data_IF_462154203297
#
_entry.id   IF_462154203297
#
_cell.length_a   1.000
_cell.length_b   1.000
_cell.length_c   1.000
_cell.angle_alpha   90.00
_cell.angle_beta   90.00
_cell.angle_gamma   90.00
#
_symmetry.space_group_name_H-M   'P 1'
#
loop_
_entity.id
_entity.type
_entity.pdbx_description
1 polymer ?
#
# COMPACT_ATOMS: atom_id res chain seq x y z
N UNK A 1 -10.91 -5.54 32.40
CA UNK A 1 -9.76 -6.01 32.67
C UNK A 1 -8.76 -6.70 31.14
N UNK A 2 -8.88 -6.10 30.20
CA UNK A 2 -8.48 -7.26 28.90
C UNK A 2 -7.47 -5.80 27.72
N UNK A 3 -7.31 -4.70 27.88
CA UNK A 3 -6.83 -3.78 27.16
C UNK A 3 -5.01 -3.94 27.91
N UNK A 4 -5.06 -4.28 28.93
CA UNK A 4 -3.44 -4.36 29.56
C UNK A 4 -2.77 -5.57 28.91
N UNK A 5 -4.02 -6.97 28.65
CA UNK A 5 -2.63 -8.08 28.48
C UNK A 5 -2.77 -8.51 26.99
N UNK A 6 -3.40 -7.13 26.32
CA UNK A 6 -3.49 -7.81 24.77
C UNK A 6 -2.47 -6.33 23.92
N UNK A 7 -2.57 -5.36 24.57
CA UNK A 7 -1.28 -4.48 24.89
C UNK A 7 0.12 -5.07 24.65
N UNK A 8 -0.11 -5.89 26.49
CA UNK A 8 1.55 -6.29 26.73
C UNK A 8 1.70 -7.70 25.36
N UNK A 9 0.72 -8.61 25.05
CA UNK A 9 0.99 -9.07 23.86
C UNK A 9 1.65 -8.86 22.29
N UNK A 10 1.42 -7.76 22.21
CA UNK A 10 1.43 -7.01 20.79
C UNK A 10 2.85 -6.15 21.15
N UNK A 11 3.02 -5.45 22.08
CA UNK A 11 4.48 -5.14 22.99
C UNK A 11 5.73 -6.39 22.67
N UNK A 12 5.29 -7.39 22.80
CA UNK A 12 6.02 -8.14 22.53
C UNK A 12 6.47 -8.97 20.87
N UNK A 13 5.87 -8.64 19.89
CA UNK A 13 5.94 -8.90 18.64
C UNK A 13 6.96 -8.48 18.07
N UNK A 14 7.24 -7.12 18.14
CA UNK A 14 8.04 -6.77 17.51
C UNK A 14 9.66 -6.52 18.04
N UNK A 15 9.53 -6.52 19.60
CA UNK A 15 10.58 -6.42 20.57
C UNK A 15 11.13 -8.05 20.22
N UNK A 16 10.30 -8.80 20.45
CA UNK A 16 10.55 -10.65 19.68
C UNK A 16 10.95 -10.23 18.27
N UNK A 17 10.89 -10.05 17.33
CA UNK A 17 11.58 -9.70 15.77
C UNK A 17 12.94 -9.37 16.38
N UNK A 18 12.81 -8.43 17.37
CA UNK A 18 14.10 -7.50 17.52
C UNK A 18 15.22 -8.43 17.99
N UNK A 19 14.68 -9.13 18.81
CA UNK A 19 15.24 -9.78 20.17
C UNK A 19 15.99 -11.33 18.91
N UNK A 20 15.04 -12.06 18.58
CA UNK A 20 14.86 -13.14 17.45
C UNK A 20 16.17 -12.87 16.79
N UNK A 21 16.23 -11.58 16.03
CA UNK A 21 17.25 -11.03 14.92
C UNK A 21 18.49 -11.18 15.49
N UNK A 22 18.46 -10.59 16.91
CA UNK A 22 20.08 -10.23 17.59
C UNK A 22 20.57 -11.54 17.95
N UNK A 23 19.16 -12.54 18.38
CA UNK A 23 20.04 -13.78 19.01
C UNK A 23 20.11 -14.98 17.87
N UNK A 24 19.87 -14.21 16.98
CA UNK A 24 20.59 -14.77 15.42
C UNK A 24 22.04 -14.19 14.76
N UNK A 25 22.03 -12.96 14.87
CA UNK A 25 23.27 -12.65 14.86
C UNK A 25 24.44 -13.01 15.75
N UNK A 26 24.07 -13.30 16.91
CA UNK A 26 25.07 -13.37 17.96
C UNK A 26 25.47 -14.92 17.73
N UNK A 27 24.33 -15.70 17.53
CA UNK A 27 24.63 -17.03 17.25
C UNK A 27 25.71 -17.41 16.17
N UNK A 28 25.66 -16.46 14.36
CA UNK A 28 26.13 -16.50 14.31
C UNK A 28 27.30 -15.95 13.93
N UNK A 29 27.79 -15.19 14.79
CA UNK A 29 29.24 -14.97 15.42
C UNK A 29 29.44 -15.86 16.06
N UNK A 30 29.19 -16.68 16.97
CA UNK A 30 29.23 -17.77 17.75
C UNK A 30 30.08 -18.66 16.85
N UNK A 31 29.08 -19.21 16.38
CA UNK A 31 29.25 -20.17 15.05
C UNK A 31 30.65 -20.15 14.03
N UNK A 32 30.31 -18.64 13.90
CA UNK A 32 32.36 -17.94 13.11
C UNK A 32 33.36 -18.06 13.72
N UNK A 33 33.00 -17.69 15.21
CA UNK A 33 34.03 -17.61 16.01
C UNK A 33 34.60 -18.91 16.69
N UNK A 34 33.45 -19.92 16.56
CA UNK A 34 33.61 -21.37 17.49
C UNK A 34 34.40 -22.57 16.67
N UNK A 35 34.07 -21.94 15.18
CA UNK A 35 34.29 -23.76 13.91
C UNK A 35 35.29 -23.52 13.61
N UNK A 36 36.14 -22.60 13.71
CA UNK A 36 37.34 -22.69 13.25
C UNK A 36 38.72 -23.29 14.61
N UNK A 37 38.09 -23.41 15.98
CA UNK A 37 38.18 -23.59 17.25
C UNK A 37 38.29 -25.31 17.22
N UNK A 38 37.03 -25.69 16.57
CA UNK A 38 36.28 -26.65 16.44
C UNK A 38 37.20 -28.18 15.44
N UNK A 39 37.46 -27.50 14.54
CA UNK A 39 37.57 -28.05 13.14
C UNK A 39 39.35 -28.32 13.39
N UNK A 40 39.56 -27.52 13.13
CA UNK A 40 41.41 -27.13 13.16
C UNK A 40 42.49 -26.93 14.10
N UNK A 41 41.76 -27.54 15.64
CA UNK A 41 42.32 -27.44 16.99
C UNK A 41 42.72 -25.63 17.50
N UNK A 42 43.36 -25.62 18.57
CA UNK A 42 43.19 -23.90 18.98
C UNK A 42 44.58 -23.47 18.69
N UNK A 43 45.49 -24.12 17.97
CA UNK A 43 46.89 -23.92 17.57
C UNK A 43 46.90 -23.17 16.18
N UNK A 44 45.93 -23.59 15.69
CA UNK A 44 45.90 -22.93 14.06
C UNK A 44 44.46 -21.68 14.02
N UNK A 45 43.97 -21.49 15.09
CA UNK A 45 43.10 -20.28 15.53
C UNK A 45 43.09 -19.35 15.06
N UNK A 46 44.34 -18.84 15.65
CA UNK A 46 44.58 -17.15 15.30
C UNK A 46 44.93 -16.77 13.87
N UNK A 47 45.56 -17.58 12.95
CA UNK A 47 45.18 -17.40 11.80
C UNK A 47 43.67 -16.91 10.93
N UNK A 48 43.05 -17.48 11.48
CA UNK A 48 41.80 -17.63 10.66
C UNK A 48 40.70 -16.27 11.55
N UNK A 49 41.09 -15.84 12.65
CA UNK A 49 40.50 -15.02 13.33
C UNK A 49 41.44 -13.35 12.50
N UNK A 50 42.45 -13.58 12.48
CA UNK A 50 43.36 -12.30 11.59
C UNK A 50 42.66 -12.31 10.06
N UNK A 51 42.44 -13.42 9.66
CA UNK A 51 41.49 -13.66 8.37
C UNK A 51 40.63 -13.18 8.37
N UNK A 52 39.44 -13.36 9.31
CA UNK A 52 38.22 -12.96 9.19
C UNK A 52 37.56 -11.77 10.20
N UNK A 53 38.80 -11.16 10.68
CA UNK A 53 38.20 -10.19 11.71
C UNK A 53 37.35 -8.93 10.30
N UNK A 54 37.36 -8.93 9.37
CA UNK A 54 36.49 -8.00 8.50
C UNK A 54 35.42 -8.23 8.47
N UNK A 55 34.95 -9.47 8.44
CA UNK A 55 33.48 -10.01 8.36
C UNK A 55 33.08 -9.87 10.31
N UNK A 56 33.34 -9.89 11.06
CA UNK A 56 33.43 -9.54 12.29
C UNK A 56 32.86 -8.21 12.48
N UNK A 57 34.08 -7.50 12.23
CA UNK A 57 33.64 -5.84 12.18
C UNK A 57 32.53 -5.71 11.16
N UNK A 58 32.50 -6.02 10.14
CA UNK A 58 31.37 -5.73 9.30
C UNK A 58 29.78 -5.95 10.45
N UNK A 59 29.71 -7.28 10.75
CA UNK A 59 28.87 -7.66 11.55
C UNK A 59 27.92 -6.91 12.84
N UNK A 60 29.28 -6.35 13.25
CA UNK A 60 29.55 -5.98 14.47
C UNK A 60 28.76 -4.07 14.04
N UNK A 61 29.25 -3.77 13.13
CA UNK A 61 28.82 -2.32 12.14
C UNK A 61 27.54 -2.31 12.00
N UNK A 62 26.62 -3.46 11.15
CA UNK A 62 25.81 -3.62 10.87
C UNK A 62 24.45 -3.85 12.22
N UNK A 63 24.60 -4.83 13.44
CA UNK A 63 24.41 -4.72 14.79
C UNK A 63 24.02 -3.10 15.49
N UNK A 64 25.29 -2.60 15.59
CA UNK A 64 25.29 -1.30 15.85
C UNK A 64 24.07 -0.46 15.01
N UNK A 65 24.47 -0.02 13.59
CA UNK A 65 23.44 0.39 12.71
C UNK A 65 21.91 -0.10 13.15
N UNK A 66 21.44 -0.88 12.97
CA UNK A 66 20.42 -1.87 13.58
C UNK A 66 19.28 -1.34 14.81
N UNK A 67 20.43 -1.41 15.68
CA UNK A 67 19.98 -0.94 17.25
C UNK A 67 19.94 0.40 17.56
N UNK A 68 20.61 1.48 16.55
CA UNK A 68 20.38 2.82 16.77
C UNK A 68 19.28 3.15 15.97
N UNK A 69 19.35 2.48 14.38
CA UNK A 69 17.66 2.63 14.32
C UNK A 69 16.33 2.46 14.98
N UNK A 70 16.55 1.03 15.77
CA UNK A 70 15.44 0.85 15.99
C UNK A 70 15.33 1.46 17.53
N UNK A 71 16.05 1.53 18.49
CA UNK A 71 16.27 3.06 19.68
C UNK A 71 15.54 4.36 18.98
N UNK A 72 15.89 4.37 17.94
CA UNK A 72 15.74 6.15 16.88
C UNK A 72 13.80 6.28 16.57
N UNK A 73 13.26 5.01 17.07
CA UNK A 73 12.00 4.42 15.94
C UNK A 73 11.14 3.96 16.68
N UNK A 74 11.55 3.68 18.36
CA UNK A 74 11.29 2.46 18.94
C UNK A 74 9.51 3.37 19.35
N UNK A 75 9.53 4.34 19.31
CA UNK A 75 7.92 5.23 19.74
C UNK A 75 7.13 5.40 18.66
N UNK A 76 7.29 5.32 17.52
CA UNK A 76 6.80 4.81 16.40
C UNK A 76 6.25 3.45 15.95
N UNK A 77 7.30 2.62 16.55
CA UNK A 77 6.58 1.09 16.35
C UNK A 77 5.48 0.79 17.42
N UNK A 78 6.07 1.42 18.97
CA UNK A 78 5.56 1.06 19.87
C UNK A 78 3.77 2.17 19.66
N UNK A 79 3.81 3.00 19.14
CA UNK A 79 2.46 3.13 18.88
C UNK A 79 1.85 2.59 17.12
N UNK A 80 2.39 1.92 16.79
CA UNK A 80 1.91 1.44 15.62
C UNK A 80 1.24 0.15 15.97
N UNK A 81 2.48 -0.34 16.96
CA UNK A 81 1.80 -2.11 17.80
C UNK A 81 0.50 -1.57 18.45
N UNK A 82 0.75 -0.62 19.06
CA UNK A 82 -0.74 -0.21 20.39
C UNK A 82 -1.87 0.16 19.31
N UNK A 83 -1.75 0.03 17.76
CA UNK A 83 -2.72 0.75 16.97
C UNK A 83 -3.67 1.69 17.48
N UNK A 84 -2.71 2.88 18.19
CA UNK A 84 -3.19 4.13 18.72
C UNK A 84 -2.82 5.29 17.74
N UNK A 85 -3.93 5.35 16.90
CA UNK A 85 -4.10 6.15 15.49
C UNK A 85 -4.17 7.38 15.89
N UNK A 86 -4.66 7.77 16.82
CA UNK A 86 -4.42 9.82 17.35
C UNK A 86 -2.96 9.69 17.77
N UNK A 87 -2.38 9.04 18.97
CA UNK A 87 -0.96 9.43 19.18
C UNK A 87 -0.13 9.56 18.24
N UNK A 88 -0.30 7.94 17.32
CA UNK A 88 0.39 8.74 16.20
C UNK A 88 0.38 9.32 15.41
N UNK A 89 -0.55 9.62 15.14
CA UNK A 89 -1.27 11.53 14.21
C UNK A 89 -0.49 12.61 14.70
N UNK A 90 -0.70 12.49 15.85
CA UNK A 90 0.34 13.53 16.92
C UNK A 90 2.09 13.62 16.59
N UNK A 91 2.18 12.50 16.77
CA UNK A 91 4.10 12.10 16.53
C UNK A 91 4.13 12.36 14.83
N UNK A 92 3.54 12.04 13.83
CA UNK A 92 4.18 11.94 12.80
C UNK A 92 3.97 13.49 12.37
N UNK A 93 2.95 13.90 13.02
CA UNK A 93 1.90 15.75 12.58
C UNK A 93 3.30 16.55 13.11
N UNK A 94 3.89 16.31 14.45
CA UNK A 94 5.13 17.12 15.40
C UNK A 94 6.16 16.94 14.07
N UNK A 95 6.70 15.65 13.91
CA UNK A 95 7.38 15.11 13.18
C UNK A 95 7.63 15.64 11.42
N UNK A 96 6.66 15.77 11.04
CA UNK A 96 6.22 16.04 9.51
C UNK A 96 5.99 17.66 9.09
N UNK A 97 4.86 18.32 9.89
CA UNK A 97 4.69 19.30 9.76
C UNK A 97 5.18 20.19 10.56
N UNK A 98 5.95 20.16 11.31
CA UNK A 98 6.26 21.08 12.43
C UNK A 98 8.20 21.20 12.07
N UNK A 99 8.33 20.01 11.58
CA UNK A 99 10.33 19.86 11.28
C UNK A 99 10.47 20.56 9.92
N UNK A 100 9.07 20.68 8.76
CA UNK A 100 9.51 21.14 7.57
C UNK A 100 10.01 19.74 6.60
N UNK A 101 10.44 18.66 7.29
CA UNK A 101 10.88 17.41 7.06
C UNK A 101 9.99 16.27 6.26
N UNK A 102 9.69 16.02 5.35
CA UNK A 102 8.82 14.72 4.56
C UNK A 102 9.36 13.85 3.97
N UNK A 103 9.91 12.91 4.87
CA UNK A 103 10.06 11.35 4.58
C UNK A 103 9.04 10.66 3.98
N UNK A 104 9.15 10.50 2.60
CA UNK A 104 8.07 10.25 1.85
C UNK A 104 7.32 8.62 2.47
N UNK A 105 7.86 7.79 3.43
CA UNK A 105 7.61 7.39 4.29
C UNK A 105 6.55 7.37 5.33
N UNK A 106 6.52 8.58 6.19
CA UNK A 106 6.27 9.35 7.31
C UNK A 106 5.01 10.10 6.60
N UNK A 107 5.34 10.45 4.78
CA UNK A 107 3.58 11.52 4.90
C UNK A 107 2.98 10.26 4.70
N UNK A 108 3.28 9.09 3.66
CA UNK A 108 1.96 8.24 3.65
C UNK A 108 1.84 7.37 4.72
N UNK A 109 2.21 7.53 5.44
CA UNK A 109 2.03 6.87 6.69
C UNK A 109 0.82 8.25 7.74
N UNK A 110 1.52 8.99 7.60
CA UNK A 110 0.43 10.19 8.42
C UNK A 110 -0.99 10.46 7.81
N UNK A 111 -0.86 10.57 6.09
CA UNK A 111 -1.94 10.64 5.58
C UNK A 111 -3.10 9.15 5.73
N UNK A 112 -2.07 7.98 5.81
CA UNK A 112 -2.82 7.07 5.80
C UNK A 112 -3.57 6.77 8.10
N UNK A 113 -3.38 7.45 8.41
CA UNK A 113 -3.48 7.34 10.05
C UNK A 113 -4.45 8.39 9.89
N UNK A 114 -4.66 9.82 9.16
CA UNK A 114 -5.62 10.29 9.66
C UNK A 114 -6.92 9.89 8.69
N UNK A 115 -7.05 8.80 7.30
CA UNK A 115 -8.14 8.27 6.73
C UNK A 115 -8.71 7.48 7.73
N UNK A 116 -7.63 6.63 8.61
CA UNK A 116 -8.39 5.75 9.17
C UNK A 116 -9.53 6.25 10.39
N UNK A 117 -8.65 7.00 10.64
CA UNK A 117 -9.35 8.17 12.36
C UNK A 117 -10.34 9.62 11.52
N UNK A 118 -10.74 8.92 10.07
CA UNK A 118 -11.45 9.91 9.52
C UNK A 118 -10.86 11.10 9.38
N UNK A 119 -10.02 11.60 10.49
CA UNK A 119 -9.43 13.42 10.15
C UNK A 119 -9.45 13.82 8.54
N UNK A 120 -10.41 13.91 7.93
CA UNK A 120 -10.03 14.67 6.67
C UNK A 120 -9.93 15.80 6.87
N UNK A 121 -9.68 16.88 7.70
CA UNK A 121 -9.14 18.03 8.07
C UNK A 121 -7.74 18.05 8.24
N UNK A 122 -7.42 16.73 8.21
CA UNK A 122 -5.83 16.55 8.75
C UNK A 122 -5.63 16.43 7.67
N UNK A 123 -5.93 15.52 6.60
CA UNK A 123 -4.89 14.83 5.39
C UNK A 123 -5.37 16.35 4.41
N UNK A 124 -6.30 17.13 4.93
CA UNK A 124 -6.41 18.80 3.28
C UNK A 124 -5.33 19.23 4.00
N UNK A 125 -5.04 19.42 5.46
CA UNK A 125 -4.13 20.27 6.09
C UNK A 125 -2.48 19.75 5.46
N UNK A 126 -2.28 18.65 5.18
CA UNK A 126 -1.15 17.67 5.07
C UNK A 126 -0.96 18.45 3.10
N UNK A 127 -2.05 17.59 2.58
CA UNK A 127 -2.25 18.16 1.21
C UNK A 127 -1.95 19.24 1.00
N UNK A 128 -2.50 20.48 1.31
CA UNK A 128 -1.79 21.87 1.18
C UNK A 128 -0.56 22.19 1.39
N UNK A 129 0.03 21.70 2.65
CA UNK A 129 1.44 21.82 2.74
C UNK A 129 2.39 21.19 1.95
N UNK A 130 1.83 20.07 1.54
CA UNK A 130 2.81 19.51 0.55
C UNK A 130 2.52 19.85 -1.24
N UNK A 131 1.23 20.44 -1.70
CA UNK A 131 1.29 21.34 -2.54
C UNK A 131 2.35 22.40 -2.49
N UNK A 132 2.64 23.06 -1.85
CA UNK A 132 3.63 24.48 -1.57
C UNK A 132 4.65 24.15 -1.69
N UNK A 133 5.46 22.74 -0.26
CA UNK A 133 6.76 22.97 0.16
C UNK A 133 6.97 21.22 -0.80
N UNK A 134 6.55 20.25 -1.16
CA UNK A 134 7.30 19.20 -2.07
C UNK A 134 5.97 18.49 -2.90
N UNK A 135 5.20 18.97 -4.30
CA UNK A 135 4.33 18.85 -5.07
C UNK A 135 4.85 17.48 -5.31
N UNK A 136 6.09 17.08 -5.70
CA UNK A 136 6.20 15.24 -5.96
C UNK A 136 5.63 14.33 -5.19
N UNK A 137 6.04 14.78 -4.13
CA UNK A 137 5.33 13.78 -2.58
C UNK A 137 3.76 14.10 -2.64
N UNK A 138 3.03 15.22 -2.65
CA UNK A 138 1.92 14.83 -3.40
C UNK A 138 1.18 14.04 -4.37
N UNK A 139 1.92 14.52 -5.61
CA UNK A 139 1.79 13.28 -7.01
C UNK A 139 1.88 11.88 -6.81
N UNK A 140 3.49 11.30 -5.90
CA UNK A 140 3.42 10.43 -5.63
C UNK A 140 1.90 9.26 -4.32
N UNK A 141 1.38 10.57 -3.56
CA UNK A 141 0.08 9.76 -2.77
C UNK A 141 -0.85 10.40 -3.32
N UNK A 142 -1.00 10.52 -4.74
CA UNK A 142 -2.58 10.94 -5.06
C UNK A 142 -3.45 10.08 -4.69
N UNK A 143 -3.47 9.06 -4.81
CA UNK A 143 -4.80 7.77 -4.98
C UNK A 143 -4.77 8.04 -2.88
N UNK A 144 -4.15 8.30 -2.30
CA UNK A 144 -4.79 8.56 -1.04
C UNK A 144 -5.22 10.36 -0.63
N UNK A 145 -4.89 11.15 -1.37
CA UNK A 145 -5.42 12.49 -1.71
C UNK A 145 -6.95 12.57 -2.32
N UNK A 146 -6.83 11.55 -3.34
CA UNK A 146 -8.37 11.32 -3.91
C UNK A 146 -9.39 11.01 -3.09
N UNK A 147 -8.86 9.34 -2.34
CA UNK A 147 -9.18 8.59 -1.90
C UNK A 147 -10.07 9.05 -0.47
N UNK A 148 -9.02 10.34 0.29
CA UNK A 148 -9.94 11.16 1.19
C UNK A 148 -11.17 11.48 0.65
N UNK A 149 -10.83 12.62 -0.32
CA UNK A 149 -12.32 12.98 -0.93
C UNK A 149 -13.65 12.17 -1.23
N UNK A 150 -13.11 10.96 -1.65
CA UNK A 150 -14.68 9.42 -1.85
C UNK A 150 -15.03 9.45 -0.71
N UNK A 151 -14.27 9.26 0.41
CA UNK A 151 -14.80 8.87 1.60
C UNK A 151 -15.40 9.85 2.32
N UNK A 152 -14.85 11.18 2.01
CA UNK A 152 -15.92 12.38 2.92
C UNK A 152 -16.77 12.43 1.90
N UNK A 153 -17.29 11.96 0.92
CA UNK A 153 -18.35 12.00 -0.21
C UNK A 153 -18.32 13.35 -0.75
N UNK A 154 -17.17 13.55 -1.36
CA UNK A 154 -16.86 15.01 -2.16
C UNK A 154 -16.19 14.07 -3.47
N UNK A 155 -17.25 13.49 -3.91
CA UNK A 155 -17.31 12.86 -5.22
C UNK A 155 -16.85 14.12 -6.41
N UNK A 156 -17.14 15.32 -6.38
CA UNK A 156 -16.97 16.08 -7.87
C UNK A 156 -15.46 16.17 -7.56
N UNK A 157 -15.31 16.80 -6.09
CA UNK A 157 -13.88 17.33 -5.91
C UNK A 157 -13.08 16.25 -6.05
N UNK A 158 -13.40 15.03 -5.60
CA UNK A 158 -12.28 13.89 -6.28
C UNK A 158 -12.18 13.78 -7.57
N UNK A 159 -12.88 13.95 -8.78
CA UNK A 159 -13.18 14.01 -10.27
C UNK A 159 -11.83 15.02 -10.30
N UNK A 160 -12.26 16.31 -10.06
CA UNK A 160 -11.22 17.03 -10.88
C UNK A 160 -9.74 17.13 -10.07
N UNK A 161 -9.86 16.57 -8.76
CA UNK A 161 -8.40 16.15 -8.34
C UNK A 161 -7.18 15.31 -9.22
N UNK A 162 -8.06 14.22 -9.88
CA UNK A 162 -7.46 13.21 -10.74
C UNK A 162 -7.67 13.80 -11.68
N UNK A 163 -8.54 14.54 -12.11
CA UNK A 163 -8.40 14.98 -14.28
C UNK A 163 -7.36 15.89 -13.91
N UNK A 164 -7.30 16.40 -13.09
CA UNK A 164 -5.67 17.73 -12.87
C UNK A 164 -4.33 17.03 -13.50
N UNK A 165 -4.39 15.72 -12.29
CA UNK A 165 -3.41 14.92 -12.63
C UNK A 165 -3.14 14.22 -13.65
N UNK A 166 -3.77 13.68 -14.18
CA UNK A 166 -4.13 12.55 -15.80
C UNK A 166 -3.69 13.51 -16.71
N UNK A 167 -3.91 15.33 -16.50
CA UNK A 167 -3.57 16.29 -17.57
C UNK A 167 -2.16 16.04 -17.76
N UNK A 168 -1.82 16.19 -16.57
CA UNK A 168 -0.54 16.71 -16.16
C UNK A 168 0.66 15.44 -16.01
N UNK A 169 0.28 14.60 -16.07
CA UNK A 169 0.50 12.88 -16.28
C UNK A 169 2.02 12.83 -15.17
N UNK A 170 2.06 13.44 -13.89
CA UNK A 170 3.26 13.69 -13.13
C UNK A 170 2.36 12.67 -11.91
N UNK A 171 1.72 11.68 -11.75
CA UNK A 171 1.74 10.47 -11.02
C UNK A 171 2.28 8.99 -11.06
N UNK A 172 2.76 8.78 -9.96
CA UNK A 172 3.55 7.87 -9.79
C UNK A 172 2.62 6.49 -9.99
N UNK A 173 0.91 6.73 -10.56
CA UNK A 173 0.45 5.38 -11.01
C UNK A 173 -0.93 5.75 -11.65
N UNK A 174 -0.77 5.83 -12.98
CA UNK A 174 -1.33 6.65 -14.01
C UNK A 174 -2.68 5.57 -14.11
N UNK A 175 -2.89 4.83 -14.41
CA UNK A 175 -4.01 3.86 -14.75
C UNK A 175 -4.32 3.50 -13.57
N UNK A 176 -4.34 3.50 -11.90
CA UNK A 176 -5.25 3.62 -10.97
C UNK A 176 -5.89 4.57 -10.62
N UNK A 177 -4.81 6.17 -10.81
CA UNK A 177 -5.27 7.24 -11.19
C UNK A 177 -6.52 7.70 -12.26
N UNK A 178 -6.53 6.99 -13.16
CA UNK A 178 -7.62 6.71 -14.53
C UNK A 178 -8.62 6.23 -13.65
N UNK A 179 -8.03 4.98 -13.08
CA UNK A 179 -10.06 4.21 -12.79
C UNK A 179 -10.19 4.73 -11.92
N UNK A 180 -9.46 5.55 -10.67
CA UNK A 180 -10.30 6.61 -9.57
C UNK A 180 -10.88 7.48 -9.89
N UNK A 181 -10.50 7.94 -11.43
CA UNK A 181 -11.07 9.26 -11.81
C UNK A 181 -12.37 8.78 -12.37
N UNK A 182 -12.70 7.36 -13.28
CA UNK A 182 -13.66 7.26 -13.90
C UNK A 182 -14.65 6.80 -12.74
N UNK A 183 -13.87 6.24 -11.26
CA UNK A 183 -15.11 5.91 -9.94
C UNK A 183 -15.86 7.20 -9.70
N UNK A 184 -14.61 8.18 -9.55
CA UNK A 184 -15.28 9.29 -9.17
C UNK A 184 -16.63 10.06 -9.47
N UNK A 185 -16.05 10.09 -11.05
CA UNK A 185 -17.40 10.57 -11.91
C UNK A 185 -18.85 9.58 -11.64
N UNK A 186 -18.73 8.67 -11.72
CA UNK A 186 -19.91 7.29 -11.45
C UNK A 186 -20.34 7.60 -10.28
N UNK A 187 -19.86 8.04 -9.32
CA UNK A 187 -20.20 8.59 -7.91
C UNK A 187 -20.77 9.91 -8.11
N UNK A 188 -20.30 10.72 -8.87
CA UNK A 188 -20.94 11.93 -9.05
C UNK A 188 -22.27 12.15 -10.03
N UNK A 189 -22.56 11.01 -10.32
CA UNK A 189 -23.92 10.24 -11.25
C UNK A 189 -22.93 11.28 -12.77
N UNK A 190 -22.11 11.47 -13.01
CA UNK A 190 -21.76 11.72 -14.46
C UNK A 190 -21.06 10.57 -15.72
N UNK A 191 -22.46 9.80 -15.61
CA UNK A 191 -22.19 8.17 -16.33
C UNK A 191 -21.43 8.06 -17.92
N UNK A 192 -22.12 8.99 -18.35
CA UNK A 192 -21.60 9.07 -19.96
C UNK A 192 -20.30 9.46 -19.76
N UNK A 193 -19.28 10.24 -18.71
CA UNK A 193 -17.93 10.49 -18.47
C UNK A 193 -17.15 9.11 -18.50
N UNK A 194 -17.99 8.89 -17.02
CA UNK A 194 -17.29 7.25 -16.32
C UNK A 194 -17.45 5.96 -17.41
N UNK A 195 -18.39 6.08 -18.56
CA UNK A 195 -18.42 4.98 -19.37
C UNK A 195 -17.42 5.10 -20.27
N UNK A 196 -17.31 6.08 -21.32
CA UNK A 196 -15.64 6.21 -22.13
C UNK A 196 -14.82 6.10 -20.97
N UNK A 197 -14.38 6.10 -19.21
CA UNK A 197 -13.46 5.74 -19.31
C UNK A 197 -13.13 4.90 -18.84
N UNK A 198 -14.00 3.69 -18.75
CA UNK A 198 -14.20 2.40 -18.22
C UNK A 198 -14.11 1.48 -19.42
N UNK A 199 -14.55 2.27 -20.34
CA UNK A 199 -14.50 1.17 -21.50
C UNK A 199 -12.88 1.37 -22.47
N UNK A 200 -12.54 2.44 -22.10
CA UNK A 200 -11.12 2.48 -22.07
C UNK A 200 -10.10 1.62 -21.61
N UNK A 201 -10.43 1.96 -20.15
CA UNK A 201 -9.92 1.18 -19.23
C UNK A 201 -9.24 -0.43 -19.29
N UNK A 202 -10.99 -0.85 -20.00
CA UNK A 202 -11.67 -2.16 -20.20
C UNK A 202 -10.66 -2.76 -21.00
N UNK A 203 -10.38 -1.93 -22.77
CA UNK A 203 -9.77 -2.67 -23.65
C UNK A 203 -8.41 -2.68 -23.77
N UNK A 204 -7.44 -1.68 -22.69
CA UNK A 204 -6.39 -1.01 -22.80
C UNK A 204 -5.19 -1.37 -21.88
N UNK A 205 -6.09 -1.37 -20.65
CA UNK A 205 -4.90 -1.77 -19.73
C UNK A 205 -4.57 -2.96 -19.58
N UNK A 206 -3.19 -2.98 -19.21
CA UNK A 206 -2.41 -4.58 -18.72
C UNK A 206 -2.57 -5.00 -18.00
N UNK A 207 -2.91 -4.25 -16.54
CA UNK A 207 -2.99 -4.21 -15.42
C UNK A 207 -4.68 -5.29 -15.02
N UNK A 208 -4.49 -6.63 -14.58
CA UNK A 208 -5.91 -7.28 -14.67
C UNK A 208 -6.97 -7.03 -13.61
N UNK A 209 -6.67 -5.86 -12.90
CA UNK A 209 -7.41 -5.74 -11.45
C UNK A 209 -8.26 -4.46 -12.04
N UNK A 210 -7.16 -3.70 -13.04
CA UNK A 210 -7.75 -2.37 -13.13
C UNK A 210 -8.92 -3.04 -14.25
N UNK A 211 -8.25 -3.62 -15.48
CA UNK A 211 -9.33 -3.81 -16.07
C UNK A 211 -10.19 -4.84 -16.19
N UNK A 212 -10.59 -5.78 -14.68
CA UNK A 212 -11.57 -6.47 -15.12
C UNK A 212 -12.18 -5.60 -13.51
N UNK A 213 -12.04 -4.79 -12.90
CA UNK A 213 -12.98 -3.92 -12.46
C UNK A 213 -13.64 -3.07 -13.19
N UNK A 214 -13.11 -2.45 -14.05
CA UNK A 214 -13.60 -1.69 -15.14
C UNK A 214 -15.07 -2.35 -15.96
N UNK A 215 -14.49 -3.53 -16.80
CA UNK A 215 -15.30 -4.17 -17.22
C UNK A 215 -16.57 -4.75 -16.07
N UNK A 216 -16.22 -4.94 -15.03
CA UNK A 216 -17.17 -5.36 -13.89
C UNK A 216 -18.34 -4.11 -13.69
N UNK A 217 -17.48 -3.05 -13.65
CA UNK A 217 -18.47 -1.64 -13.23
C UNK A 217 -19.44 -1.22 -14.30
N UNK A 218 -18.80 -1.60 -15.75
CA UNK A 218 -19.56 -1.46 -17.31
C UNK A 218 -20.72 -2.62 -17.13
N UNK A 219 -20.69 -3.77 -16.79
CA UNK A 219 -21.74 -4.49 -17.12
C UNK A 219 -22.75 -4.16 -16.11
N UNK A 220 -22.26 -4.54 -14.62
CA UNK A 220 -23.08 -4.01 -13.46
C UNK A 220 -23.96 -2.71 -13.45
N UNK A 221 -23.19 -1.63 -13.20
CA UNK A 221 -23.59 -0.16 -13.22
C UNK A 221 -24.17 0.62 -14.16
N UNK A 222 -22.93 0.73 -15.20
CA UNK A 222 -23.16 2.17 -16.43
C UNK A 222 -24.11 1.47 -17.54
N UNK A 223 -24.30 -0.08 -17.95
CA UNK A 223 -24.76 -0.52 -18.48
C UNK A 223 -26.47 0.12 -17.90
N UNK A 224 -26.60 0.13 -17.04
CA UNK A 224 -28.09 0.33 -16.98
C UNK A 224 -28.86 2.11 -17.22
N UNK A 225 -27.66 3.03 -16.98
CA UNK A 225 -27.30 4.50 -17.42
C UNK A 225 -26.74 4.38 -18.74
N UNK A 226 -26.58 3.89 -19.60
CA UNK A 226 -25.40 4.26 -20.99
C UNK A 226 -27.17 4.35 -22.08
N UNK A 227 -26.48 5.29 -22.85
CA UNK A 227 -27.62 5.31 -24.06
C UNK A 227 -27.54 4.58 -24.90
N UNK A 228 -26.34 3.40 -25.14
CA UNK A 228 -26.09 2.38 -25.68
C UNK A 228 -25.61 1.33 -24.88
N UNK A 229 -25.98 0.98 -24.29
CA UNK A 229 -26.70 -0.11 -23.70
C UNK A 229 -25.91 -2.07 -23.77
N UNK A 230 -25.77 -2.24 -25.33
CA UNK A 230 -25.00 -3.51 -26.21
C UNK A 230 -23.82 -2.79 -26.30
N UNK A 231 -23.31 -1.72 -26.44
CA UNK A 231 -22.04 -1.53 -26.35
C UNK A 231 -21.46 -1.34 -25.57
N UNK A 232 -21.97 -0.86 -24.17
CA UNK A 232 -21.41 -0.86 -22.99
C UNK A 232 -21.59 -2.24 -22.30
N UNK A 233 -21.80 -3.41 -22.51
CA UNK A 233 -22.27 -4.87 -22.40
C UNK A 233 -21.42 -5.74 -23.09
N UNK A 234 -20.87 -5.09 -24.46
CA UNK A 234 -20.09 -6.13 -25.48
C UNK A 234 -18.41 -5.37 -24.34
N UNK A 235 -18.27 -4.35 -24.44
CA UNK A 235 -16.93 -3.85 -23.72
C UNK A 235 -16.62 -4.20 -22.72
N UNK A 236 -17.76 -4.87 -21.93
CA UNK A 236 -17.62 -5.27 -20.55
C UNK A 236 -17.23 -6.71 -20.44
N UNK A 237 -18.09 -7.26 -21.70
CA UNK A 237 -17.51 -8.79 -21.87
C UNK A 237 -15.89 -9.30 -22.22
N UNK A 238 -15.44 -8.25 -23.39
CA UNK A 238 -14.39 -8.19 -23.92
C UNK A 238 -13.30 -7.98 -22.50
N UNK A 239 -13.65 -6.99 -22.22
CA UNK A 239 -12.89 -6.57 -20.85
C UNK A 239 -12.62 -8.21 -19.86
N UNK A 240 -13.65 -8.71 -20.03
CA UNK A 240 -13.71 -9.71 -18.93
C UNK A 240 -13.04 -10.87 -19.39
N UNK A 241 -13.61 -11.87 -21.17
CA UNK A 241 -12.58 -12.61 -21.40
C UNK A 241 -10.87 -12.45 -21.61
N UNK A 242 -10.65 -10.89 -21.87
CA UNK A 242 -8.87 -10.64 -20.98
C UNK A 242 -8.82 -10.96 -20.03
N UNK A 243 -9.35 -10.95 -19.30
CA UNK A 243 -8.57 -10.91 -17.65
C UNK A 243 -9.04 -12.39 -17.49
N UNK A 244 -9.62 -13.03 -18.26
CA UNK A 244 -9.81 -14.58 -17.76
C UNK A 244 -8.86 -15.44 -18.73
N UNK A 245 -8.03 -14.99 -19.91
CA UNK A 245 -6.63 -15.37 -20.34
C UNK A 245 -5.53 -15.26 -19.46
N UNK A 246 -5.78 -13.73 -19.14
CA UNK A 246 -4.82 -13.70 -18.41
C UNK A 246 -4.13 -14.53 -17.11
N UNK A 247 -5.46 -14.02 -16.56
CA UNK A 247 -5.32 -14.43 -14.70
C UNK A 247 -5.76 -16.15 -14.39
N UNK A 248 -6.45 -16.63 -15.75
CA UNK A 248 -7.03 -17.92 -16.03
C UNK A 248 -7.86 -18.74 -14.46
N UNK A 249 -7.23 -17.83 -13.31
CA UNK A 249 -8.20 -19.05 -12.59
C UNK A 249 -8.39 -17.86 -11.43
N UNK A 250 -9.80 -18.21 -10.35
CA UNK A 250 -9.60 -16.94 -9.24
C UNK A 250 -8.71 -16.52 -8.20
N UNK A 251 -7.68 -17.95 -7.84
CA UNK A 251 -6.91 -17.82 -6.82
C UNK A 251 -6.01 -16.74 -7.31
N UNK A 252 -5.53 -16.78 -8.24
CA UNK A 252 -4.92 -15.37 -9.26
C UNK A 252 -5.10 -14.14 -9.17
N UNK A 253 -6.47 -13.84 -9.39
CA UNK A 253 -7.22 -12.69 -9.10
C UNK A 253 -7.04 -12.18 -7.70
N UNK A 254 -7.41 -13.43 -6.32
CA UNK A 254 -6.90 -12.78 -4.65
C UNK A 254 -5.21 -12.89 -4.66
N UNK A 255 -4.65 -13.31 -5.22
CA UNK A 255 -3.60 -13.41 -5.16
C UNK A 255 -3.34 -11.58 -5.29
N UNK A 256 -3.56 -11.32 -6.46
CA UNK A 256 -3.32 -10.23 -7.14
C UNK A 256 -3.85 -8.97 -6.57
N UNK A 257 -5.14 -9.39 -5.56
CA UNK A 257 -5.88 -8.39 -5.18
C UNK A 257 -5.09 -8.24 -3.53
N UNK A 258 -4.80 -8.91 -3.52
CA UNK A 258 -3.96 -9.34 -2.00
C UNK A 258 -2.94 -8.48 -1.57
N UNK A 259 -2.06 -7.98 -3.21
CA UNK A 259 -1.13 -7.23 -2.83
C UNK A 259 -1.50 -5.67 -2.97
N UNK A 260 -2.25 -5.63 -3.14
CA UNK A 260 -2.87 -3.92 -3.44
C UNK A 260 -4.25 -3.95 -1.89
N UNK A 261 -4.50 -4.93 -0.78
CA UNK A 261 -5.44 -4.95 0.20
C UNK A 261 -4.60 -4.01 1.08
N UNK A 262 -3.04 -4.00 1.47
CA UNK A 262 -2.37 -2.96 2.44
C UNK A 262 -2.39 -1.71 1.80
N UNK A 263 -2.76 -0.91 1.05
CA UNK A 263 -3.00 0.18 0.70
C UNK A 263 -4.34 0.75 0.84
N UNK A 264 -4.45 1.94 1.79
CA UNK A 264 -6.13 2.33 2.57
C UNK A 264 -6.78 2.49 0.76
N UNK A 265 -6.12 3.47 -0.03
CA UNK A 265 -7.51 3.63 -1.14
C UNK A 265 -8.14 1.65 -1.89
N UNK A 266 -7.34 0.94 -1.61
CA UNK A 266 -7.62 -0.90 -1.82
C UNK A 266 -8.92 -0.52 -1.13
N UNK A 267 -8.83 -0.26 0.19
CA UNK A 267 -10.47 -0.78 1.09
C UNK A 267 -11.39 -0.13 0.70
N UNK A 268 -11.43 0.98 0.05
CA UNK A 268 -12.82 1.46 -0.24
C UNK A 268 -13.43 0.70 -1.46
N UNK A 269 -12.58 0.02 -2.39
CA UNK A 269 -13.32 -0.58 -3.62
C UNK A 269 -12.70 -2.53 -3.41
N UNK A 270 -12.52 -2.59 -1.70
CA UNK A 270 -12.61 -4.32 -1.53
C UNK A 270 -14.00 -5.00 -1.61
N UNK A 271 -14.57 -4.60 -1.62
CA UNK A 271 -16.39 -5.03 -2.00
C UNK A 271 -16.40 -5.63 -3.18
N UNK A 272 -15.74 -4.41 -4.48
CA UNK A 272 -16.24 -4.65 -5.63
C UNK A 272 -15.36 -5.58 -5.89
N UNK A 273 -13.81 -5.67 -5.63
CA UNK A 273 -12.96 -6.44 -5.94
C UNK A 273 -13.71 -8.51 -5.71
N UNK A 274 -14.15 -8.32 -4.95
CA UNK A 274 -14.90 -9.69 -4.57
C UNK A 274 -15.88 -10.06 -5.26
N UNK A 275 -17.35 -8.91 -5.75
CA UNK A 275 -18.22 -9.00 -6.64
C UNK A 275 -17.61 -8.90 -8.31
N UNK A 276 -16.71 -8.08 -8.44
CA UNK A 276 -15.85 -8.24 -9.55
C UNK A 276 -15.40 -10.10 -10.02
N UNK A 277 -14.64 -10.31 -8.86
CA UNK A 277 -14.40 -11.87 -9.29
C UNK A 277 -14.80 -13.10 -8.98
N UNK A 278 -16.68 -12.83 -8.58
CA UNK A 278 -17.62 -14.21 -8.58
C UNK A 278 -18.03 -13.63 -10.10
N UNK A 279 -18.19 -12.09 -10.56
CA UNK A 279 -19.03 -11.95 -12.02
C UNK A 279 -17.71 -12.42 -13.30
N UNK A 280 -16.31 -12.07 -12.43
CA UNK A 280 -15.63 -12.49 -13.72
C UNK A 280 -14.93 -14.14 -14.01
N UNK A 281 -14.95 -14.84 -12.77
CA UNK A 281 -14.87 -16.16 -13.00
C UNK A 281 -16.11 -17.04 -12.69
N UNK A 282 -17.31 -16.37 -13.28
CA UNK A 282 -18.81 -17.25 -12.80
C UNK A 282 -18.62 -18.21 -14.03
N UNK A 283 -18.78 -19.41 -14.12
CA UNK A 283 -18.81 -20.38 -14.94
C UNK A 283 -17.74 -22.04 -14.46
N UNK A 284 -18.48 -22.95 -14.86
CA UNK A 284 -18.10 -24.27 -14.17
C UNK A 284 -16.54 -24.60 -14.28
N UNK A 285 -16.07 -23.52 -15.24
CA UNK A 285 -14.57 -23.91 -15.95
C UNK A 285 -13.49 -23.76 -15.02
N UNK A 286 -13.59 -22.77 -13.94
CA UNK A 286 -12.52 -21.83 -13.18
C UNK A 286 -12.90 -21.41 -11.66
N UNK A 287 -13.55 -22.79 -11.04
CA UNK A 287 -13.62 -23.23 -9.83
C UNK A 287 -12.02 -23.59 -9.23
#
# INVERSE_FOLDING_TARGET
MTASFFVSFILMKFKYIFIIFNIFIVLFLLVIAALPVVMLGPGHTGKIWISSWPLTLLLALVMIGLNVFFLANHRLFALLEREDWPALADYLERRVMNTGRYPPRMVKLLANSYLIMSDFGGVLRLEKKLALEKPVLLEKNALVFGAARILRGDSVGAADFFRVRLENQKTGNVQWTRWYYGFSLMLSRAFGKAEAEFKELAGTCDDALISGLSAWFLADTLAKYSADRESCQAAAEDGRLRVRQTLKKIERWKKESAKIENEIHAAIIRKYLDEAAIWLFSGSDYE
#
